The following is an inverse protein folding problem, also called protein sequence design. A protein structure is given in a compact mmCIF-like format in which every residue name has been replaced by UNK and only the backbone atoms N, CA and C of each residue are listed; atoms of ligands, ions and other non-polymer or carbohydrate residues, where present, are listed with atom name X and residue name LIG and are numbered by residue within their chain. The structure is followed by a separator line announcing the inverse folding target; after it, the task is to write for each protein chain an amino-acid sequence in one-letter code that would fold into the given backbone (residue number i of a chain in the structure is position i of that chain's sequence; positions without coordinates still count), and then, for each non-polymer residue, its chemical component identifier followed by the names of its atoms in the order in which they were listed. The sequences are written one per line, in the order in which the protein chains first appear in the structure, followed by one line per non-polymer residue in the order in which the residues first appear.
data_IF_967954589727
#
_entry.id   IF_967954589727
#
_cell.length_a   1.000
_cell.length_b   1.000
_cell.length_c   1.000
_cell.angle_alpha   90.00
_cell.angle_beta   90.00
_cell.angle_gamma   90.00
#
_symmetry.space_group_name_H-M   'P 1'
#
loop_
_entity.id
_entity.type
_entity.pdbx_description
1 polymer ?
#
# COMPACT_ATOMS: atom_id res chain seq x y z
N UNK A 1 -3.04 -21.37 6.64
CA UNK A 1 -3.64 -21.05 8.09
C UNK A 1 -3.31 -19.38 8.00
N UNK A 2 -3.70 -18.53 7.56
CA UNK A 2 -3.57 -17.21 7.73
C UNK A 2 -3.40 -16.85 8.89
N UNK A 3 -2.09 -16.08 9.98
CA UNK A 3 -2.43 -15.35 11.20
C UNK A 3 -2.45 -14.10 11.18
N UNK A 4 -2.48 -13.36 9.79
CA UNK A 4 -2.96 -12.12 9.58
C UNK A 4 -4.27 -11.99 9.64
N UNK A 5 -5.15 -12.60 9.16
CA UNK A 5 -7.04 -12.12 8.49
C UNK A 5 -7.64 -12.12 10.02
N UNK A 6 -7.16 -12.43 11.33
CA UNK A 6 -7.21 -12.32 12.58
C UNK A 6 -7.70 -11.06 13.59
N UNK A 7 -6.60 -10.40 13.12
CA UNK A 7 -6.37 -9.48 13.82
C UNK A 7 -6.31 -8.33 13.70
N UNK A 8 -6.85 -7.78 11.57
CA UNK A 8 -7.57 -6.65 11.31
C UNK A 8 -8.61 -6.57 11.75
N UNK A 9 -9.59 -7.71 11.82
CA UNK A 9 -11.30 -7.24 12.30
C UNK A 9 -11.36 -6.55 13.32
N UNK A 10 -10.27 -6.46 15.17
CA UNK A 10 -11.02 -6.04 16.11
C UNK A 10 -10.69 -4.20 16.47
N UNK A 11 -10.17 -3.48 15.44
CA UNK A 11 -9.58 -2.15 16.09
C UNK A 11 -10.43 -1.20 15.11
N UNK A 12 -12.03 -1.86 14.65
CA UNK A 12 -12.48 -1.01 13.63
C UNK A 12 -13.95 0.01 14.11
N UNK A 13 -13.72 0.49 15.61
CA UNK A 13 -14.92 1.44 16.01
C UNK A 13 -14.42 2.42 15.52
N UNK A 14 -13.18 3.14 15.51
CA UNK A 14 -13.41 4.84 15.71
C UNK A 14 -12.54 4.94 14.09
N UNK A 15 -11.83 4.73 13.74
CA UNK A 15 -11.06 5.19 12.71
C UNK A 15 -11.66 4.62 10.92
N UNK A 16 -12.88 4.10 10.91
CA UNK A 16 -13.27 4.02 9.49
C UNK A 16 -13.19 4.71 8.22
N UNK A 17 -13.33 6.14 8.58
CA UNK A 17 -13.43 6.84 7.22
C UNK A 17 -11.79 7.17 6.63
N UNK A 18 -10.83 7.29 7.59
CA UNK A 18 -9.56 7.09 7.24
C UNK A 18 -8.63 6.22 6.60
N UNK A 19 -9.56 4.90 7.23
CA UNK A 19 -9.11 3.56 6.30
C UNK A 19 -9.73 3.60 5.22
N UNK A 20 -10.94 3.51 4.74
CA UNK A 20 -11.50 3.54 3.83
C UNK A 20 -10.94 4.79 2.84
N UNK A 21 -10.49 5.38 2.90
CA UNK A 21 -10.08 7.13 2.43
C UNK A 21 -8.26 6.57 1.98
N UNK A 22 -7.92 5.73 2.95
CA UNK A 22 -6.17 5.05 2.36
C UNK A 22 -6.87 3.78 1.12
N UNK A 23 -7.89 2.97 1.53
CA UNK A 23 -7.86 1.58 0.23
C UNK A 23 -8.13 2.58 -0.95
N UNK A 24 -8.99 3.92 -0.74
CA UNK A 24 -9.52 4.69 -1.79
C UNK A 24 -8.03 4.95 -3.00
N UNK A 25 -7.47 5.29 -1.86
CA UNK A 25 -5.95 6.39 -2.16
C UNK A 25 -4.97 5.36 -3.22
N UNK A 26 -4.77 3.89 -2.21
CA UNK A 26 -4.22 2.49 -2.54
C UNK A 26 -4.72 2.25 -3.83
N UNK A 27 -6.35 1.95 -4.39
CA UNK A 27 -6.85 1.37 -5.24
C UNK A 27 -6.78 2.43 -6.55
N UNK A 28 -6.36 3.99 -6.07
CA UNK A 28 -6.19 4.31 -7.36
C UNK A 28 -5.17 4.39 -8.30
N UNK A 29 -4.36 4.66 -7.22
CA UNK A 29 -2.68 4.62 -7.47
C UNK A 29 -2.43 2.64 -8.26
N UNK A 30 -3.05 2.16 -7.92
CA UNK A 30 -2.85 0.53 -8.20
C UNK A 30 -3.38 -0.06 -9.41
N UNK A 31 -4.94 0.88 -9.71
CA UNK A 31 -5.19 1.26 -10.95
C UNK A 31 -4.06 2.07 -12.01
N UNK A 32 -3.69 2.85 -11.69
CA UNK A 32 -2.21 3.78 -12.70
C UNK A 32 -1.27 2.74 -12.72
N UNK A 33 -0.62 2.05 -12.00
CA UNK A 33 0.16 1.14 -12.19
C UNK A 33 -0.22 0.23 -13.03
N UNK A 34 -0.93 0.05 -13.21
CA UNK A 34 -2.12 -1.26 -14.37
C UNK A 34 -2.05 -0.76 -15.98
N UNK A 35 -2.84 0.94 -15.60
CA UNK A 35 -2.88 0.90 -17.16
C UNK A 35 -1.87 1.83 -18.02
N UNK A 36 -0.45 2.32 -16.86
CA UNK A 36 0.36 3.00 -17.42
C UNK A 36 2.08 2.11 -17.17
N UNK A 37 1.55 1.21 -17.19
CA UNK A 37 2.73 0.44 -17.35
C UNK A 37 4.09 0.22 -18.16
N UNK A 38 3.31 0.39 -19.51
CA UNK A 38 4.21 0.38 -20.79
C UNK A 38 3.57 1.50 -21.36
N UNK A 39 2.95 2.43 -20.29
CA UNK A 39 3.36 3.97 -20.89
C UNK A 39 4.42 5.09 -20.63
N UNK A 40 4.70 6.43 -21.44
CA UNK A 40 5.62 7.01 -21.06
C UNK A 40 5.39 8.17 -19.66
N UNK A 41 3.61 7.61 -18.87
CA UNK A 41 3.34 7.91 -17.45
C UNK A 41 3.68 7.37 -16.62
N UNK A 42 4.58 5.87 -16.80
CA UNK A 42 4.86 5.08 -15.81
C UNK A 42 5.50 5.62 -14.83
N UNK A 43 6.43 6.49 -15.13
CA UNK A 43 7.09 7.25 -14.12
C UNK A 43 6.32 8.31 -12.94
N UNK A 44 5.47 8.62 -13.18
CA UNK A 44 4.42 9.35 -12.57
C UNK A 44 3.36 8.40 -11.75
N UNK A 45 3.05 7.15 -12.17
CA UNK A 45 2.48 6.44 -11.57
C UNK A 45 3.56 5.35 -10.70
N UNK A 46 4.62 5.44 -10.73
CA UNK A 46 5.08 5.29 -9.72
C UNK A 46 5.72 6.38 -8.90
N UNK A 47 6.00 7.41 -8.97
CA UNK A 47 6.00 8.86 -7.87
C UNK A 47 4.97 8.66 -7.48
N UNK A 48 3.69 8.58 -7.72
CA UNK A 48 2.22 8.32 -7.29
C UNK A 48 2.14 7.12 -5.87
N UNK A 49 2.85 6.30 -6.44
CA UNK A 49 3.06 4.79 -5.13
C UNK A 49 4.27 5.36 -4.22
N UNK A 50 5.24 6.07 -4.42
CA UNK A 50 6.20 6.51 -3.63
C UNK A 50 5.83 7.34 -3.03
N UNK A 51 5.13 8.30 -3.18
CA UNK A 51 4.69 9.31 -2.30
C UNK A 51 3.58 8.98 -1.21
N UNK A 52 2.60 8.34 -1.94
CA UNK A 52 1.67 7.59 -1.08
C UNK A 52 2.16 6.41 0.20
N UNK A 53 2.81 5.59 0.02
CA UNK A 53 3.47 5.06 0.71
C UNK A 53 3.96 5.13 2.14
N UNK A 54 4.77 6.85 1.43
CA UNK A 54 5.72 7.72 2.33
C UNK A 54 4.54 8.31 3.56
N UNK A 55 3.16 8.53 2.74
CA UNK A 55 2.27 9.07 3.48
C UNK A 55 1.57 8.11 4.64
N UNK A 56 1.36 6.79 4.50
CA UNK A 56 0.93 5.97 5.17
C UNK A 56 1.98 5.60 6.25
N UNK A 57 3.25 5.55 5.62
CA UNK A 57 4.47 5.18 6.97
C UNK A 57 3.97 6.33 7.93
N UNK A 58 3.83 7.42 7.50
CA UNK A 58 4.07 8.69 8.50
C UNK A 58 2.94 8.77 9.21
N UNK A 59 1.63 8.39 9.01
CA UNK A 59 0.78 7.90 10.12
C UNK A 59 0.68 6.91 10.63
N UNK A 60 1.49 5.98 10.57
CA UNK A 60 1.38 4.35 11.33
C UNK A 60 1.38 5.12 12.81
N UNK A 61 2.73 5.79 13.30
CA UNK A 61 2.48 6.65 14.65
C UNK A 61 0.85 6.95 15.31
N UNK A 62 0.02 7.46 14.47
CA UNK A 62 -0.77 8.20 14.57
C UNK A 62 -2.30 6.55 14.78
N UNK A 63 -1.87 5.79 14.89
CA UNK A 63 -3.05 4.99 14.55
C UNK A 63 -2.50 3.70 15.36
N UNK A 64 -3.64 3.47 16.68
CA UNK A 64 -3.56 2.09 17.63
C UNK A 64 -3.40 0.73 16.65
N UNK A 65 -2.49 0.40 16.69
CA UNK A 65 -1.91 -0.96 16.21
C UNK A 65 -0.85 -2.07 16.88
N UNK A 66 -1.39 -2.94 16.60
CA UNK A 66 -0.43 -4.31 17.37
C UNK A 66 1.19 -4.19 17.06
N UNK A 67 2.61 -4.34 17.40
CA UNK A 67 3.76 -3.96 17.37
C UNK A 67 4.09 -4.58 15.97
N UNK A 68 3.69 -5.91 15.58
CA UNK A 68 3.60 -6.87 14.80
C UNK A 68 3.21 -6.24 13.64
N UNK A 69 1.89 -5.92 13.87
CA UNK A 69 0.82 -5.51 12.76
C UNK A 69 1.97 -3.86 12.09
N UNK A 70 2.42 -3.25 12.64
CA UNK A 70 3.04 -1.76 12.80
C UNK A 70 4.48 -2.36 12.45
N UNK A 71 5.11 -3.85 12.52
CA UNK A 71 6.51 -4.02 12.29
C UNK A 71 6.42 -4.54 10.24
N UNK A 72 4.93 -5.16 10.54
CA UNK A 72 4.62 -5.97 8.83
C UNK A 72 4.25 -4.45 8.22
N UNK A 73 3.54 -3.46 8.59
CA UNK A 73 3.57 -2.32 7.10
C UNK A 73 4.67 -1.52 7.46
N UNK A 74 5.19 -1.86 7.82
CA UNK A 74 6.80 -0.53 7.84
C UNK A 74 7.29 -1.75 6.79
N UNK A 75 7.89 -2.49 6.81
CA UNK A 75 8.41 -3.60 6.58
C UNK A 75 8.15 -3.55 4.72
N UNK A 76 6.63 -3.58 4.57
CA UNK A 76 5.87 -3.63 3.71
C UNK A 76 6.17 -2.57 2.78
N UNK A 77 5.71 -1.38 3.35
CA UNK A 77 5.77 0.10 2.63
C UNK A 77 7.13 0.58 2.50
N UNK A 78 8.45 -0.10 3.37
CA UNK A 78 9.79 0.07 3.00
C UNK A 78 10.27 -0.41 1.26
N UNK A 79 9.45 -1.86 1.74
CA UNK A 79 9.64 -2.57 0.19
C UNK A 79 9.31 -2.09 -0.94
N UNK A 80 7.78 -1.67 -1.27
CA UNK A 80 7.27 -0.94 -2.15
C UNK A 80 7.89 0.29 -2.59
N UNK A 81 8.44 1.20 -1.58
CA UNK A 81 9.42 2.06 -1.98
C UNK A 81 10.50 1.80 -2.52
N UNK A 82 11.54 1.24 -2.18
CA UNK A 82 12.43 0.65 -2.66
C UNK A 82 12.16 0.01 -4.42
N UNK A 83 11.00 -0.64 -4.47
CA UNK A 83 11.07 -1.59 -5.45
C UNK A 83 9.97 -0.58 -6.12
N UNK A 84 9.17 0.62 -5.97
CA UNK A 84 8.97 1.56 -6.92
C UNK A 84 10.13 2.47 -7.68
N UNK A 85 11.10 2.84 -6.32
CA UNK A 85 12.40 3.27 -7.11
C UNK A 85 13.25 2.65 -7.88
N UNK A 86 13.17 1.60 -7.69
CA UNK A 86 13.85 0.38 -8.68
C UNK A 86 13.29 0.42 -10.26
N UNK A 87 12.11 0.24 -9.71
CA UNK A 87 10.90 0.18 -11.45
C UNK A 87 11.26 1.92 -12.07
N UNK A 88 11.65 2.58 -11.54
CA UNK A 88 11.49 3.98 -12.40
C UNK A 88 13.18 3.94 -12.95
N UNK A 89 14.32 3.11 -12.13
CA UNK A 89 15.59 3.21 -13.04
C UNK A 89 15.60 2.26 -13.92
N UNK A 90 14.88 1.07 -13.71
CA UNK A 90 15.24 -0.54 -14.31
C UNK A 90 13.12 -0.17 -14.84
N UNK A 91 13.44 -0.86 -16.41
CA UNK A 91 11.92 -0.82 -17.24
C UNK A 91 11.77 -2.55 -16.30
N UNK A 92 11.71 -2.80 -15.05
CA UNK A 92 10.90 -4.11 -14.13
C UNK A 92 9.28 -4.04 -14.11
N UNK A 93 8.87 -5.14 -14.65
CA UNK A 93 7.84 -5.31 -13.79
C UNK A 93 6.59 -4.77 -12.57
N UNK A 94 5.92 -4.04 -13.02
CA UNK A 94 4.81 -3.57 -11.91
C UNK A 94 3.75 -4.15 -11.48
N UNK A 95 3.84 -5.68 -11.89
CA UNK A 95 3.15 -6.90 -10.99
C UNK A 95 3.46 -7.00 -9.70
N UNK A 96 3.92 -7.33 -9.19
CA UNK A 96 4.72 -7.27 -7.65
C UNK A 96 4.16 -6.53 -6.84
N UNK A 97 4.47 -4.81 -7.57
CA UNK A 97 3.93 -3.91 -6.68
C UNK A 97 2.55 -3.49 -6.66
N UNK A 98 1.82 -3.91 -7.97
CA UNK A 98 0.29 -4.01 -7.90
C UNK A 98 -0.32 -5.25 -7.14
N UNK A 99 0.24 -6.48 -6.79
CA UNK A 99 -0.35 -7.74 -5.96
C UNK A 99 0.30 -6.42 -4.82
N UNK A 100 1.12 -6.35 -3.84
CA UNK A 100 1.03 -5.88 -2.81
C UNK A 100 -0.28 -5.28 -2.27
N UNK A 101 -0.27 -3.85 -3.21
CA UNK A 101 -1.36 -2.60 -2.82
C UNK A 101 -2.61 -3.62 -3.03
N UNK A 102 -2.66 -4.45 -3.90
CA UNK A 102 -4.02 -5.03 -3.80
C UNK A 102 -3.89 -5.62 -2.27
N UNK A 103 -3.57 -6.44 -2.19
CA UNK A 103 -3.64 -7.61 -0.47
C UNK A 103 -3.57 -6.20 0.49
N UNK A 104 -3.18 -5.20 -0.01
CA UNK A 104 -3.38 -4.16 1.16
C UNK A 104 -4.28 -3.41 1.63
N UNK A 105 -4.98 -3.30 0.23
CA UNK A 105 -6.55 -2.81 0.17
C UNK A 105 -7.37 -3.84 0.30
N UNK A 106 -7.31 -4.83 0.29
CA UNK A 106 -7.96 -6.30 0.62
C UNK A 106 -7.92 -5.78 2.29
N UNK A 107 -7.02 -6.07 2.87
CA UNK A 107 -7.19 -5.94 4.40
C UNK A 107 -7.46 -4.63 5.14
N UNK A 108 -7.49 -3.53 4.45
CA UNK A 108 -8.10 -2.34 5.19
C UNK A 108 -9.43 -2.18 4.95
N UNK A 109 -10.57 -2.87 3.66
CA UNK A 109 -11.46 -3.09 3.55
C UNK A 109 -12.25 -4.03 4.38
N UNK A 110 -11.42 -4.89 5.24
CA UNK A 110 -11.86 -5.58 6.53
C UNK A 110 -12.17 -7.11 5.70
N UNK A 111 -11.44 -7.69 4.63
CA UNK A 111 -11.65 -9.11 4.42
C UNK A 111 -11.12 -10.19 5.92
#
# INVERSE_FOLDING_TARGET
MSYATAQYGKYASDDLPSREVEAMALARVNRMLKEEEFSPNRQKALSMNQRLWTLLLRSIDSVSMSDTLRSDLMAVGSWASRYSLSAMNRKISLAPLIDVNANIIDGLRGQ
#
